data_IF_181165887654
#
_entry.id   IF_181165887654
#
_cell.length_a   1.000
_cell.length_b   1.000
_cell.length_c   1.000
_cell.angle_alpha   90.00
_cell.angle_beta   90.00
_cell.angle_gamma   90.00
#
_symmetry.space_group_name_H-M   'P 1'
#
loop_
_entity.id
_entity.type
_entity.pdbx_description
1 polymer ?
#
# COMPACT_ATOMS: atom_id res chain seq x y z
N UNK A 1 -13.03 -6.90 21.20
CA UNK A 1 -13.81 -6.14 21.77
C UNK A 1 -13.53 -5.43 22.00
N UNK A 2 -14.01 -3.93 21.65
CA UNK A 2 -13.02 -2.45 22.04
C UNK A 2 -13.97 -2.08 23.33
N UNK A 3 -12.94 -1.67 24.42
CA UNK A 3 -13.39 -1.14 25.94
C UNK A 3 -12.85 0.13 25.65
N UNK A 4 -14.07 1.19 26.29
CA UNK A 4 -13.89 2.52 26.21
C UNK A 4 -13.10 2.94 27.08
N UNK A 5 -11.65 4.35 27.29
CA UNK A 5 -11.66 4.54 28.42
C UNK A 5 -12.33 4.82 29.87
N UNK A 6 -13.21 5.58 29.91
CA UNK A 6 -14.55 5.80 30.53
C UNK A 6 -14.83 4.49 31.24
N UNK A 7 -14.47 3.22 30.85
CA UNK A 7 -15.11 2.02 30.79
C UNK A 7 -13.25 0.83 31.53
N UNK A 8 -12.71 1.58 31.85
CA UNK A 8 -11.14 1.15 31.82
C UNK A 8 -10.55 0.64 31.14
N UNK A 9 -11.17 0.46 29.83
CA UNK A 9 -10.22 0.32 28.68
C UNK A 9 -8.94 1.07 28.11
N UNK A 10 -8.33 0.51 27.02
CA UNK A 10 -7.24 0.98 26.26
C UNK A 10 -7.92 2.47 25.22
N UNK A 11 -9.12 2.46 24.79
CA UNK A 11 -9.84 2.98 23.64
C UNK A 11 -10.29 4.57 23.98
N UNK A 12 -9.51 5.28 23.21
CA UNK A 12 -10.37 6.93 22.98
C UNK A 12 -11.38 6.90 22.13
N UNK A 13 -12.49 7.05 22.63
CA UNK A 13 -13.77 7.56 22.32
C UNK A 13 -14.46 9.19 22.02
N UNK A 14 -14.62 9.59 20.71
CA UNK A 14 -14.81 10.87 20.86
C UNK A 14 -16.32 11.18 19.56
N UNK A 15 -17.26 11.22 20.40
CA UNK A 15 -18.72 11.21 19.67
C UNK A 15 -18.56 12.76 19.26
N UNK A 16 -18.56 12.85 17.11
CA UNK A 16 -18.60 13.88 16.77
C UNK A 16 -19.84 13.88 15.82
N UNK A 17 -19.88 15.15 14.96
CA UNK A 17 -20.62 15.56 14.05
C UNK A 17 -19.94 16.17 12.72
N UNK A 18 -19.08 15.75 11.79
CA UNK A 18 -18.98 16.36 10.54
C UNK A 18 -19.94 17.84 10.13
N UNK A 19 -21.47 16.94 10.16
CA UNK A 19 -22.35 18.16 9.65
C UNK A 19 -22.79 19.30 10.50
N UNK A 20 -22.78 19.19 11.50
CA UNK A 20 -23.18 20.44 12.77
C UNK A 20 -21.59 20.69 13.31
N UNK A 21 -20.40 20.18 12.72
CA UNK A 21 -18.69 20.89 13.30
C UNK A 21 -18.84 20.88 14.85
N UNK A 22 -19.66 19.97 15.52
CA UNK A 22 -19.45 19.27 17.08
C UNK A 22 -18.39 18.43 16.75
N UNK A 23 -17.38 18.47 18.19
CA UNK A 23 -16.31 18.07 18.43
C UNK A 23 -15.11 17.16 17.81
N UNK A 24 -15.34 18.28 16.65
CA UNK A 24 -14.12 18.43 15.75
C UNK A 24 -12.97 18.74 16.03
N UNK A 25 -12.27 19.36 17.02
CA UNK A 25 -11.06 19.82 17.82
C UNK A 25 -10.39 18.79 19.09
N UNK A 26 -11.51 18.60 19.75
CA UNK A 26 -11.47 17.12 20.46
C UNK A 26 -11.19 16.04 19.95
N UNK A 27 -11.12 15.89 18.59
CA UNK A 27 -10.86 14.67 17.94
C UNK A 27 -9.68 14.94 17.75
N UNK A 28 -9.18 16.54 17.12
CA UNK A 28 -7.80 16.41 16.85
C UNK A 28 -6.28 16.42 17.85
N UNK A 29 -7.22 16.78 19.00
CA UNK A 29 -6.47 16.82 19.73
C UNK A 29 -6.12 15.21 20.88
N UNK A 30 -7.38 14.30 20.70
CA UNK A 30 -7.09 12.79 20.67
C UNK A 30 -6.22 12.25 19.89
N UNK A 31 -6.22 12.60 18.78
CA UNK A 31 -5.30 12.18 18.00
C UNK A 31 -4.01 12.62 17.76
N UNK A 32 -3.76 13.70 18.45
CA UNK A 32 -2.31 14.69 18.34
C UNK A 32 -2.11 13.38 19.73
N UNK A 33 -2.27 13.72 21.01
CA UNK A 33 -2.08 13.02 22.00
C UNK A 33 -2.04 11.64 21.61
N UNK A 34 -2.59 11.03 21.17
CA UNK A 34 -2.22 9.31 20.54
C UNK A 34 -0.91 9.27 19.45
N UNK A 35 -0.70 10.12 18.47
CA UNK A 35 0.59 9.99 18.32
C UNK A 35 1.80 11.10 19.23
N UNK A 36 1.32 11.43 20.40
CA UNK A 36 2.58 11.72 20.96
C UNK A 36 3.05 10.42 22.11
N UNK A 37 1.76 9.22 22.54
CA UNK A 37 2.27 8.69 22.96
C UNK A 37 3.12 7.51 22.42
N UNK A 38 2.73 7.31 21.60
CA UNK A 38 3.04 6.34 19.94
C UNK A 38 4.75 6.53 19.64
N UNK A 39 5.22 7.52 19.89
CA UNK A 39 6.40 8.34 19.68
C UNK A 39 6.93 7.73 17.90
N UNK A 40 6.35 8.12 17.57
CA UNK A 40 6.26 7.14 16.10
C UNK A 40 7.59 8.14 15.27
N UNK A 41 8.36 7.46 14.73
CA UNK A 41 10.23 7.80 14.52
C UNK A 41 10.11 7.70 12.83
N UNK A 42 10.96 8.43 11.98
CA UNK A 42 11.30 8.02 10.98
C UNK A 42 13.00 8.60 10.52
N UNK A 43 13.07 7.88 9.85
CA UNK A 43 14.68 8.26 9.61
C UNK A 43 14.27 9.25 8.10
N UNK A 44 15.15 9.99 8.02
CA UNK A 44 15.26 10.80 6.53
C UNK A 44 16.58 10.68 5.84
N UNK A 45 17.47 10.16 6.66
CA UNK A 45 18.65 9.79 5.68
C UNK A 45 18.87 8.33 4.99
N UNK A 46 17.73 7.07 5.08
CA UNK A 46 17.76 6.11 4.74
C UNK A 46 16.90 6.34 3.34
N UNK A 47 17.02 4.65 2.73
CA UNK A 47 16.48 4.23 1.28
C UNK A 47 14.99 4.19 1.81
N UNK A 48 14.63 4.93 1.23
CA UNK A 48 12.96 5.12 1.13
C UNK A 48 12.54 4.09 0.88
N UNK A 49 11.45 3.59 2.08
CA UNK A 49 10.52 2.81 2.42
C UNK A 49 8.58 3.25 2.72
N UNK A 50 7.81 2.46 2.05
CA UNK A 50 6.32 2.84 2.10
C UNK A 50 5.31 1.95 1.80
N UNK A 51 4.42 1.99 1.13
CA UNK A 51 3.24 1.75 1.21
C UNK A 51 2.47 1.89 -0.27
N UNK A 52 1.71 1.18 -1.23
CA UNK A 52 0.88 1.62 -2.02
C UNK A 52 -0.07 1.63 -1.76
N UNK A 53 -0.80 2.89 -1.85
CA UNK A 53 -1.96 3.43 -1.70
C UNK A 53 -3.15 2.90 -2.64
N UNK A 54 -2.60 3.26 -3.87
CA UNK A 54 -3.42 2.62 -5.30
C UNK A 54 -2.64 2.30 -6.39
N UNK A 55 -2.55 2.07 -7.49
CA UNK A 55 -1.97 2.16 -8.60
C UNK A 55 -3.16 1.61 -9.77
N UNK A 56 -2.82 2.52 -10.87
CA UNK A 56 -3.82 2.82 -12.16
C UNK A 56 -2.86 2.40 -13.25
N UNK A 57 -3.43 2.23 -14.16
CA UNK A 57 -3.08 2.72 -15.81
C UNK A 57 -3.50 3.54 -16.51
N UNK A 58 -2.46 4.77 -16.42
CA UNK A 58 -2.82 5.99 -17.09
C UNK A 58 -2.31 6.09 -18.97
N UNK A 59 -3.55 6.22 -19.51
CA UNK A 59 -3.92 5.95 -20.57
C UNK A 59 -2.17 6.60 -21.30
N UNK A 60 -2.14 8.23 -20.90
CA UNK A 60 -0.75 8.81 -21.05
C UNK A 60 0.32 8.36 -20.55
N UNK A 61 0.54 8.33 -19.17
CA UNK A 61 2.12 7.85 -18.29
C UNK A 61 1.92 6.55 -18.29
N UNK A 62 1.46 5.44 -18.47
CA UNK A 62 1.46 4.47 -18.45
C UNK A 62 1.25 3.82 -16.89
N UNK A 63 1.70 2.81 -16.67
CA UNK A 63 1.84 2.21 -14.50
C UNK A 63 2.02 3.45 -14.01
N UNK A 64 0.81 4.06 -13.15
CA UNK A 64 0.62 5.41 -12.12
C UNK A 64 0.50 4.59 -10.95
N UNK A 65 1.62 4.79 -9.46
CA UNK A 65 0.79 4.52 -8.42
C UNK A 65 0.89 5.56 -7.32
N UNK A 66 0.04 5.57 -6.54
CA UNK A 66 0.24 6.48 -5.29
C UNK A 66 1.31 5.46 -4.04
N UNK A 67 2.25 6.05 -3.18
CA UNK A 67 2.73 5.84 -2.05
C UNK A 67 2.02 6.56 -1.48
N UNK A 68 2.67 6.07 -0.16
CA UNK A 68 2.75 6.62 1.12
C UNK A 68 4.22 6.07 1.66
N UNK A 69 5.05 6.91 1.84
CA UNK A 69 6.40 7.06 2.30
C UNK A 69 6.34 7.07 3.89
N UNK A 70 6.82 6.20 4.52
CA UNK A 70 7.05 5.44 5.84
C UNK A 70 8.12 6.11 6.42
N UNK A 71 9.27 5.61 5.92
CA UNK A 71 10.72 5.80 6.23
C UNK A 71 11.43 6.17 5.13
N UNK A 72 12.91 7.02 5.50
CA UNK A 72 14.02 7.21 4.20
C UNK A 72 13.40 8.51 3.44
N UNK A 73 14.27 8.79 2.46
CA UNK A 73 13.79 9.60 1.33
C UNK A 73 14.11 8.98 0.22
N UNK A 74 13.21 9.14 -0.92
CA UNK A 74 12.68 8.98 -2.32
C UNK A 74 13.56 10.03 -3.04
N UNK A 75 14.02 9.92 -3.74
CA UNK A 75 14.68 10.69 -5.27
C UNK A 75 14.11 10.37 -6.27
N UNK A 76 13.98 11.37 -7.28
CA UNK A 76 14.33 10.79 -8.40
C UNK A 76 15.32 10.31 -8.91
N UNK A 77 15.22 9.09 -10.11
CA UNK A 77 15.83 8.03 -10.51
C UNK A 77 16.31 6.90 -9.59
N UNK A 78 15.85 7.14 -8.48
CA UNK A 78 16.18 5.92 -7.63
C UNK A 78 15.42 4.60 -8.35
N UNK A 79 15.90 3.37 -8.31
CA UNK A 79 15.57 2.01 -8.74
C UNK A 79 14.55 1.46 -6.79
N UNK A 80 13.63 0.88 -7.71
CA UNK A 80 12.71 0.24 -6.22
C UNK A 80 11.60 -0.96 -6.78
N UNK A 81 11.27 -1.62 -5.89
CA UNK A 81 10.71 -2.93 -6.04
C UNK A 81 9.58 -2.53 -5.41
N UNK A 82 8.21 -2.72 -6.37
CA UNK A 82 7.08 -2.61 -5.29
C UNK A 82 5.74 -4.28 -5.44
N UNK A 83 5.97 -4.41 -4.16
CA UNK A 83 5.26 -5.88 -4.64
C UNK A 83 6.10 -6.90 -5.52
N UNK A 84 5.55 -7.75 -6.71
CA UNK A 84 6.05 -8.34 -7.47
C UNK A 84 6.40 -7.56 -8.40
N UNK A 85 6.54 -6.02 -8.57
CA UNK A 85 6.82 -5.63 -9.94
C UNK A 85 8.20 -4.34 -9.41
N UNK A 86 8.73 -3.76 -10.32
CA UNK A 86 9.77 -2.82 -10.00
C UNK A 86 9.92 -1.89 -11.11
N UNK A 87 10.71 -0.82 -10.97
CA UNK A 87 11.45 0.21 -11.89
C UNK A 87 11.92 1.28 -11.44
N UNK A 88 12.03 2.36 -11.65
CA UNK A 88 13.10 3.51 -12.02
C UNK A 88 11.58 4.90 -12.02
N UNK A 89 12.32 5.67 -10.74
CA UNK A 89 11.19 6.63 -10.81
C UNK A 89 11.76 8.01 -11.79
N UNK A 90 10.42 8.11 -12.31
CA UNK A 90 11.03 9.04 -13.87
C UNK A 90 10.34 10.24 -13.06
N UNK A 91 9.22 10.54 -12.40
CA UNK A 91 9.13 11.65 -11.92
C UNK A 91 7.88 11.23 -10.61
N UNK A 92 7.57 12.26 -10.02
CA UNK A 92 7.34 12.43 -8.81
C UNK A 92 6.20 13.37 -8.90
N UNK A 93 4.86 13.02 -8.26
CA UNK A 93 3.87 14.26 -8.25
C UNK A 93 3.39 14.22 -7.05
N UNK A 94 3.21 15.26 -6.32
CA UNK A 94 2.75 15.78 -4.73
C UNK A 94 1.33 15.61 -4.77
N UNK A 95 0.30 16.24 -3.59
CA UNK A 95 -0.91 15.97 -3.40
C UNK A 95 -1.57 17.56 -3.95
N UNK A 96 -0.55 18.47 -4.13
CA UNK A 96 -0.68 19.90 -4.93
C UNK A 96 -1.03 19.45 -6.91
N UNK A 97 -0.03 17.95 -7.17
CA UNK A 97 -0.18 17.97 -8.36
C UNK A 97 1.39 18.51 -8.94
N UNK A 98 2.38 19.11 -8.25
CA UNK A 98 3.60 19.36 -8.65
C UNK A 98 4.26 18.17 -9.00
N UNK A 99 5.00 18.35 -9.57
CA UNK A 99 6.68 17.55 -9.75
C UNK A 99 7.63 17.74 -8.97
N UNK A 100 7.89 16.86 -8.14
CA UNK A 100 8.80 17.28 -7.17
C UNK A 100 10.27 16.54 -7.56
N UNK A 101 11.16 16.71 -7.08
CA UNK A 101 12.77 15.78 -7.23
C UNK A 101 12.74 14.71 -5.89
N UNK A 102 12.34 15.26 -4.60
CA UNK A 102 12.29 14.36 -3.48
C UNK A 102 11.53 14.34 -2.88
N UNK A 103 11.20 13.33 -1.94
CA UNK A 103 9.85 13.07 -1.11
C UNK A 103 10.50 12.27 0.68
N UNK A 104 10.06 12.69 1.34
CA UNK A 104 10.39 12.76 2.39
C UNK A 104 9.08 11.47 3.10
N UNK A 105 9.66 10.91 4.86
CA UNK A 105 7.98 10.32 5.40
C UNK A 105 6.96 11.10 5.75
N UNK A 106 5.46 10.34 5.65
CA UNK A 106 4.85 10.92 5.99
C UNK A 106 3.84 11.58 4.53
N UNK A 107 4.63 11.79 3.56
CA UNK A 107 4.31 12.18 2.26
C UNK A 107 3.61 11.25 1.34
N UNK A 108 2.38 11.66 1.07
CA UNK A 108 1.57 10.72 -0.22
C UNK A 108 2.25 11.12 -1.67
N UNK A 109 2.85 10.57 -2.38
CA UNK A 109 3.29 10.88 -3.56
C UNK A 109 3.08 10.03 -4.69
N UNK A 110 2.53 10.42 -6.03
CA UNK A 110 2.48 9.36 -6.86
C UNK A 110 3.47 10.01 -7.86
N UNK A 111 3.94 8.24 -8.04
CA UNK A 111 5.19 8.14 -8.76
C UNK A 111 4.97 7.43 -10.38
N UNK A 112 5.87 7.90 -11.27
CA UNK A 112 6.19 7.50 -12.46
C UNK A 112 7.13 6.61 -12.93
N UNK A 113 7.48 5.15 -13.64
CA UNK A 113 8.08 5.03 -13.98
C UNK A 113 8.31 3.73 -13.08
N UNK A 114 6.91 2.41 -13.52
CA UNK A 114 6.80 1.27 -12.83
C UNK A 114 6.95 0.35 -14.39
N UNK A 115 7.06 -0.93 -14.15
CA UNK A 115 7.03 -1.55 -15.36
C UNK A 115 5.88 -2.26 -15.31
N UNK A 116 4.84 -1.92 -14.12
CA UNK A 116 3.65 -3.01 -14.21
C UNK A 116 2.95 -1.94 -13.09
N UNK A 117 1.91 -2.54 -13.08
CA UNK A 117 0.56 -2.42 -12.09
C UNK A 117 1.12 -3.23 -10.81
N UNK A 118 1.13 -1.79 -9.76
CA UNK A 118 1.39 -2.76 -8.38
C UNK A 118 0.00 -3.11 -7.82
N UNK A 119 -0.45 -3.67 -6.92
CA UNK A 119 -1.53 -3.75 -6.06
C UNK A 119 -1.40 -2.74 -4.66
N UNK A 120 -2.99 -3.02 -4.10
CA UNK A 120 -3.14 -1.47 -2.90
C UNK A 120 -2.48 -2.83 -1.93
N UNK A 121 -1.60 -1.66 -1.17
CA UNK A 121 -1.07 -2.45 0.01
C UNK A 121 0.46 -2.86 -0.10
N UNK A 122 0.76 -3.12 -1.39
CA UNK A 122 2.03 -3.23 -1.87
C UNK A 122 3.19 -3.17 -1.05
N UNK A 123 4.52 -3.48 -0.09
CA UNK A 123 5.59 -2.88 0.14
C UNK A 123 6.54 -2.31 -1.32
N UNK A 124 6.15 -0.61 -0.78
CA UNK A 124 7.76 -0.15 -1.58
C UNK A 124 9.01 -0.28 -0.67
N UNK A 125 9.68 -0.33 -1.69
CA UNK A 125 11.28 -0.17 -0.90
C UNK A 125 11.81 0.18 -2.33
N UNK A 126 12.77 1.19 -1.99
CA UNK A 126 14.29 1.54 -2.70
C UNK A 126 15.62 0.58 -2.55
N UNK A 127 16.05 0.16 -3.84
CA UNK A 127 17.22 -0.38 -3.77
C UNK A 127 18.34 0.17 -4.08
N UNK A 128 19.55 -0.14 -4.13
CA UNK A 128 20.43 0.77 -4.60
C UNK A 128 20.84 0.55 -6.08
N UNK A 129 20.58 -0.48 -6.78
CA UNK A 129 20.74 -0.64 -7.84
C UNK A 129 19.54 -1.51 -8.90
N UNK A 130 19.37 -1.32 -10.31
CA UNK A 130 18.45 -2.31 -10.99
C UNK A 130 18.08 -3.85 -10.96
N UNK A 131 19.51 -4.15 -10.75
CA UNK A 131 19.57 -5.59 -10.68
C UNK A 131 19.23 -6.30 -9.23
N UNK A 132 19.29 -5.53 -8.33
CA UNK A 132 18.34 -5.61 -7.14
C UNK A 132 17.59 -5.74 -6.86
N UNK A 133 16.61 -4.38 -7.39
CA UNK A 133 15.56 -4.65 -7.44
C UNK A 133 14.45 -5.81 -8.45
N UNK A 134 15.18 -6.20 -9.88
CA UNK A 134 14.44 -6.96 -10.85
C UNK A 134 15.01 -8.13 -10.36
N UNK A 135 15.89 -8.69 -9.31
CA UNK A 135 15.94 -9.61 -8.85
C UNK A 135 14.93 -10.58 -7.66
N UNK A 136 14.24 -9.12 -7.06
CA UNK A 136 13.90 -9.53 -5.95
C UNK A 136 12.52 -9.50 -6.31
N UNK A 137 12.15 -8.91 -7.21
CA UNK A 137 10.92 -8.86 -8.18
C UNK A 137 10.56 -10.29 -8.47
N UNK A 138 11.07 -10.80 -9.17
CA UNK A 138 11.08 -11.99 -9.77
C UNK A 138 11.03 -13.39 -8.71
N UNK A 139 11.75 -13.26 -7.54
CA UNK A 139 11.66 -13.87 -5.79
C UNK A 139 10.51 -13.73 -6.05
N UNK A 140 10.01 -12.59 -5.47
CA UNK A 140 8.57 -12.51 -5.07
C UNK A 140 7.41 -12.78 -6.04
N UNK A 141 7.60 -12.67 -7.10
CA UNK A 141 6.53 -13.06 -8.30
C UNK A 141 6.86 -14.35 -8.00
N UNK A 142 7.65 -15.45 -7.85
CA UNK A 142 7.89 -16.93 -7.76
C UNK A 142 7.40 -17.62 -6.37
N UNK A 143 7.25 -16.83 -5.72
CA UNK A 143 6.48 -17.12 -4.00
C UNK A 143 5.09 -16.78 -4.36
N UNK A 144 4.49 -15.76 -4.50
CA UNK A 144 3.46 -15.25 -4.42
C UNK A 144 2.38 -16.24 -5.80
N UNK A 145 2.95 -17.17 -6.54
CA UNK A 145 2.44 -17.42 -7.60
C UNK A 145 2.56 -19.27 -6.90
N UNK A 146 3.31 -19.82 -6.16
CA UNK A 146 3.53 -21.07 -5.48
C UNK A 146 2.57 -20.95 -4.38
N UNK A 147 2.23 -19.87 -3.85
CA UNK A 147 1.26 -19.54 -2.52
C UNK A 147 -0.11 -20.01 -3.50
N UNK A 148 -0.26 -19.52 -4.42
CA UNK A 148 -1.95 -19.60 -5.53
C UNK A 148 -1.56 -20.91 -5.77
N UNK A 149 -0.86 -21.47 -6.32
CA UNK A 149 -0.87 -22.92 -6.51
C UNK A 149 -1.45 -24.06 -5.51
N UNK A 150 -0.37 -23.41 -4.17
CA UNK A 150 -1.10 -24.27 -3.46
C UNK A 150 -2.53 -24.40 -2.53
N UNK A 151 -2.94 -23.61 -2.60
CA UNK A 151 -4.80 -23.05 -2.58
C UNK A 151 -5.64 -23.45 -3.59
N UNK A 152 -4.88 -23.63 -4.76
CA UNK A 152 -5.68 -24.36 -6.10
C UNK A 152 -5.82 -25.88 -5.72
N UNK A 153 -5.05 -26.61 -5.68
CA UNK A 153 -4.36 -27.70 -5.41
C UNK A 153 -5.59 -28.16 -3.94
N UNK A 154 -5.48 -27.90 -3.15
CA UNK A 154 -6.45 -28.14 -2.20
C UNK A 154 -7.98 -28.31 -2.28
N UNK A 155 -8.22 -26.69 -3.00
CA UNK A 155 -9.63 -27.18 -3.63
C UNK A 155 -10.06 -27.99 -4.41
N UNK A 156 -8.94 -28.32 -5.57
CA UNK A 156 -9.81 -29.64 -6.38
C UNK A 156 -9.73 -31.06 -5.96
N UNK A 157 -8.95 -31.34 -4.76
CA UNK A 157 -8.91 -32.69 -4.18
C UNK A 157 -10.05 -32.65 -3.16
N UNK A 158 -10.79 -31.47 -2.48
CA UNK A 158 -11.85 -31.94 -1.88
C UNK A 158 -13.52 -31.85 -2.87
N UNK A 159 -13.01 -31.83 -4.06
CA UNK A 159 -14.73 -32.05 -5.14
C UNK A 159 -14.61 -33.55 -5.72
N UNK A 160 -13.13 -33.98 -5.48
CA UNK A 160 -13.38 -34.92 -6.92
C UNK A 160 -14.18 -36.10 -5.97
N UNK A 161 -15.17 -36.46 -5.28
CA UNK A 161 -15.95 -37.22 -5.24
C UNK A 161 -17.58 -37.48 -5.51
N UNK A 162 -17.47 -36.43 -5.64
CA UNK A 162 -19.20 -36.41 -6.15
C UNK A 162 -19.35 -36.22 -7.78
N UNK A 163 -19.77 -37.33 -8.11
CA UNK A 163 -20.41 -37.74 -9.42
C UNK A 163 -21.01 -36.70 -10.55
N UNK A 164 -22.28 -35.85 -9.69
CA UNK A 164 -22.91 -35.20 -10.59
C UNK A 164 -22.75 -33.52 -10.90
N UNK A 165 -22.03 -33.19 -11.29
CA UNK A 165 -21.48 -31.59 -11.25
C UNK A 165 -22.58 -30.96 -11.59
N UNK A 166 -23.58 -30.06 -11.48
CA UNK A 166 -24.18 -29.47 -11.78
C UNK A 166 -23.74 -28.32 -11.96
N UNK A 167 -22.89 -27.56 -12.88
CA UNK A 167 -22.34 -26.64 -14.02
C UNK A 167 -22.80 -25.23 -13.41
N UNK A 168 -23.33 -24.45 -12.03
CA UNK A 168 -23.71 -22.99 -12.22
C UNK A 168 -22.62 -21.68 -12.91
N UNK A 169 -23.03 -21.50 -14.31
CA UNK A 169 -22.15 -20.40 -14.91
C UNK A 169 -22.68 -19.18 -14.17
N UNK A 170 -21.35 -18.24 -13.70
CA UNK A 170 -21.50 -17.26 -13.14
C UNK A 170 -21.44 -15.94 -13.94
N UNK A 171 -21.40 -14.92 -14.64
CA UNK A 171 -21.05 -13.98 -14.91
C UNK A 171 -20.88 -13.02 -13.92
N UNK A 172 -19.87 -12.11 -13.30
CA UNK A 172 -19.38 -11.45 -12.50
C UNK A 172 -18.78 -10.34 -13.65
N UNK A 173 -19.48 -9.18 -13.36
CA UNK A 173 -19.04 -8.03 -13.64
C UNK A 173 -18.67 -6.69 -12.91
N UNK A 174 -17.47 -6.53 -12.92
CA UNK A 174 -16.41 -5.54 -12.01
C UNK A 174 -16.27 -4.66 -12.95
N UNK A 175 -16.65 -2.98 -12.41
CA UNK A 175 -15.83 -1.74 -12.51
C UNK A 175 -14.71 -1.68 -12.17
#
# INVERSE_FOLDING_TARGET
ELIAEDLSGDTLFVEVSALKKINLDKLKESILLQSEILDLKASYTDSARGVVIESKIDKGKGPVSTILISNGKLKRGDYFICGDTWGKIRAMINHEGKIINEALPSMPVEILGMNNSAYAGAEFVVTENEEDAKNMAEFKKINTNKNKKVYSKDKTKLFEDTKDKDELNIIIKSD
#
